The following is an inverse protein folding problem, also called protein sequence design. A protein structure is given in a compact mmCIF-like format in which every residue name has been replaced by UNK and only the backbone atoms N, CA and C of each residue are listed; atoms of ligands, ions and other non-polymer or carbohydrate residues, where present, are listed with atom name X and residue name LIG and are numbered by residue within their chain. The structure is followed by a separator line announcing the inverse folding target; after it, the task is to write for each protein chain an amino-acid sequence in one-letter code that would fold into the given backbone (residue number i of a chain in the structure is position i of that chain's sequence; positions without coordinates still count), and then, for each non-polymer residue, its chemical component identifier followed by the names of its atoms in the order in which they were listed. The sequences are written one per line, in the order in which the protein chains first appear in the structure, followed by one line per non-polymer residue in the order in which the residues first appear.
data_IF_078653322551
#
_entry.id   IF_078653322551
#
_cell.length_a   1.000
_cell.length_b   1.000
_cell.length_c   1.000
_cell.angle_alpha   90.00
_cell.angle_beta   90.00
_cell.angle_gamma   90.00
#
_symmetry.space_group_name_H-M   'P 1'
#
loop_
_entity.id
_entity.type
_entity.pdbx_description
1 polymer ?
#
# COMPACT_ATOMS: atom_id res chain seq x y z
N UNK A 1 -1.10 -0.82 19.01
CA UNK A 1 0.15 -1.77 18.42
C UNK A 1 -0.38 -2.36 17.00
N UNK A 2 0.41 -1.36 16.14
CA UNK A 2 -0.19 -1.36 14.78
C UNK A 2 0.72 -2.36 13.99
N UNK A 3 1.71 -3.57 14.52
CA UNK A 3 2.33 -4.52 14.25
C UNK A 3 2.31 -5.94 15.13
N UNK A 4 1.87 -6.91 14.42
CA UNK A 4 1.62 -7.77 15.17
C UNK A 4 2.58 -9.21 14.62
N UNK A 5 3.47 -10.19 15.07
CA UNK A 5 3.76 -10.96 15.02
C UNK A 5 3.37 -12.22 16.18
N UNK A 6 2.99 -12.81 15.26
CA UNK A 6 2.19 -14.28 16.09
C UNK A 6 2.78 -15.62 14.37
N UNK A 7 4.15 -16.66 15.31
CA UNK A 7 4.82 -17.39 14.40
C UNK A 7 5.16 -16.70 13.36
N UNK A 8 5.37 -17.05 12.47
CA UNK A 8 5.93 -16.53 11.25
C UNK A 8 5.09 -15.61 10.55
N UNK A 9 3.84 -14.96 11.00
CA UNK A 9 3.09 -14.38 10.52
C UNK A 9 3.41 -12.75 10.98
N UNK A 10 3.43 -11.68 10.01
CA UNK A 10 3.92 -10.08 10.29
C UNK A 10 2.50 -9.76 9.81
N UNK A 11 1.78 -9.30 10.48
CA UNK A 11 0.53 -8.39 10.02
C UNK A 11 0.81 -6.57 10.58
N UNK A 12 0.50 -5.94 9.22
CA UNK A 12 0.36 -4.36 9.87
C UNK A 12 -0.88 -3.95 9.53
N UNK A 13 -1.80 -3.21 10.80
CA UNK A 13 -2.50 -3.30 10.74
C UNK A 13 -3.30 -1.35 10.79
N UNK A 14 -2.27 -0.78 10.83
CA UNK A 14 -1.71 0.90 10.67
C UNK A 14 -2.59 1.51 11.50
N UNK A 15 -2.72 0.65 12.84
CA UNK A 15 -3.98 1.80 14.07
C UNK A 15 -3.03 3.21 14.54
N UNK A 16 -1.73 3.34 14.08
CA UNK A 16 -1.27 4.74 14.29
C UNK A 16 -0.28 4.72 13.07
N UNK A 17 0.74 5.57 13.05
CA UNK A 17 2.06 5.98 12.20
C UNK A 17 3.43 5.25 12.92
N UNK A 18 3.40 4.88 14.02
CA UNK A 18 4.22 4.32 14.14
C UNK A 18 4.81 2.98 13.55
N UNK A 19 3.87 2.39 13.05
CA UNK A 19 4.26 1.04 12.66
C UNK A 19 5.65 0.65 11.53
N UNK A 20 5.58 2.20 11.28
CA UNK A 20 6.78 2.18 10.08
C UNK A 20 8.18 1.38 11.04
N UNK A 21 8.12 2.00 12.01
CA UNK A 21 9.47 2.10 13.03
C UNK A 21 9.30 0.41 13.83
N UNK A 22 7.95 -0.17 14.43
CA UNK A 22 7.67 -1.35 15.05
C UNK A 22 8.84 -2.43 14.76
N UNK A 23 9.14 -3.19 13.89
CA UNK A 23 9.43 -4.10 13.17
C UNK A 23 10.45 -3.89 12.01
N UNK A 24 11.89 -3.00 12.55
CA UNK A 24 13.11 -2.91 11.75
C UNK A 24 13.93 -4.13 10.90
N UNK A 25 13.30 -5.19 11.93
CA UNK A 25 14.35 -6.24 11.51
C UNK A 25 13.20 -6.96 10.64
N UNK A 26 12.20 -7.06 10.55
CA UNK A 26 11.54 -7.99 9.39
C UNK A 26 11.36 -6.91 8.31
N UNK A 27 11.07 -5.74 8.27
CA UNK A 27 10.91 -4.59 6.96
C UNK A 27 11.19 -3.08 7.30
N UNK A 28 11.68 -2.08 5.86
CA UNK A 28 12.07 -1.06 6.54
C UNK A 28 11.15 -0.54 5.59
N UNK A 29 10.85 1.33 5.97
CA UNK A 29 9.61 1.95 5.10
C UNK A 29 11.17 2.71 4.69
N UNK A 30 10.35 2.97 3.60
CA UNK A 30 10.93 4.44 2.74
C UNK A 30 9.71 5.18 2.20
N UNK A 31 9.92 6.29 2.41
CA UNK A 31 9.15 6.80 1.62
C UNK A 31 9.41 8.01 1.10
N UNK A 32 8.61 8.42 -0.39
CA UNK A 32 8.57 9.89 -1.38
C UNK A 32 8.60 10.95 -1.00
N UNK A 33 8.48 11.52 -1.98
CA UNK A 33 8.34 13.16 -0.98
C UNK A 33 6.93 13.41 -0.76
N UNK A 34 6.07 12.26 -1.35
CA UNK A 34 4.37 12.38 -0.62
C UNK A 34 4.14 11.15 -0.44
N UNK A 35 4.37 10.34 0.85
CA UNK A 35 3.95 9.49 1.58
C UNK A 35 2.71 8.82 1.54
N UNK A 36 2.62 7.79 1.70
CA UNK A 36 1.69 6.75 2.36
C UNK A 36 1.45 7.30 3.49
N UNK A 37 0.17 7.29 4.09
CA UNK A 37 0.00 7.31 5.61
C UNK A 37 -1.12 6.60 6.59
N UNK A 38 -0.95 6.83 7.90
CA UNK A 38 -1.89 6.04 8.32
C UNK A 38 -3.28 6.95 8.16
N UNK A 39 -4.44 6.57 7.80
CA UNK A 39 -5.96 7.43 7.43
C UNK A 39 -7.07 6.41 8.40
N UNK A 40 -7.80 7.78 9.22
CA UNK A 40 -8.86 7.53 9.78
C UNK A 40 -10.08 7.51 9.04
N UNK A 41 -10.33 8.52 8.30
CA UNK A 41 -11.07 9.13 7.62
C UNK A 41 -11.64 8.13 6.64
N UNK A 42 -10.77 7.34 6.49
CA UNK A 42 -11.13 6.02 5.36
C UNK A 42 -10.93 4.31 5.90
N UNK A 43 -11.99 4.13 6.90
CA UNK A 43 -11.98 3.04 7.17
C UNK A 43 -12.37 1.53 6.55
N UNK A 44 -12.01 0.61 6.52
CA UNK A 44 -12.26 -0.79 5.96
C UNK A 44 -12.65 -1.56 7.53
N UNK A 45 -13.76 -2.43 7.74
CA UNK A 45 -14.29 -2.76 8.76
C UNK A 45 -13.61 -2.22 10.28
N UNK A 46 -13.85 -0.99 9.96
CA UNK A 46 -13.67 -0.06 11.28
C UNK A 46 -11.93 0.18 11.73
N UNK A 47 -11.48 0.05 10.92
CA UNK A 47 -9.87 0.20 11.13
C UNK A 47 -9.59 1.20 10.03
N UNK A 48 -7.96 1.71 10.42
CA UNK A 48 -7.04 2.56 9.99
C UNK A 48 -6.64 1.82 8.55
N UNK A 49 -6.53 2.72 7.26
CA UNK A 49 -6.08 2.37 6.46
C UNK A 49 -4.44 2.68 5.65
N UNK A 50 -3.96 2.72 4.81
CA UNK A 50 -2.67 3.03 4.55
C UNK A 50 -2.77 3.87 2.91
N UNK A 51 -3.53 4.77 3.52
CA UNK A 51 -3.44 6.11 1.89
C UNK A 51 -2.30 6.72 1.64
N UNK A 52 -2.32 6.85 0.29
CA UNK A 52 -1.62 7.67 -0.56
C UNK A 52 -2.00 9.25 0.15
N UNK A 53 -1.21 9.80 0.35
CA UNK A 53 -0.42 11.49 0.56
C UNK A 53 -1.50 12.27 -0.38
N UNK A 54 -2.14 13.49 -0.17
CA UNK A 54 -2.86 14.31 -1.39
C UNK A 54 -1.51 15.07 -2.22
N UNK A 55 -2.07 14.46 -3.85
CA UNK A 55 -0.91 14.99 -4.87
C UNK A 55 -2.07 15.73 -6.09
N UNK A 56 -0.92 16.54 -6.46
CA UNK A 56 -1.47 17.52 -7.67
C UNK A 56 -1.39 16.98 -8.82
N UNK A 57 -1.26 17.43 -9.67
CA UNK A 57 -1.89 16.86 -11.24
C UNK A 57 0.22 16.63 -11.97
N UNK A 58 0.45 15.46 -12.19
CA UNK A 58 1.77 14.81 -12.69
C UNK A 58 2.30 14.86 -11.17
N UNK A 59 1.84 14.69 -10.31
CA UNK A 59 2.78 14.07 -8.63
C UNK A 59 2.46 12.31 -8.49
N UNK A 60 3.11 12.25 -7.96
CA UNK A 60 3.08 10.58 -7.73
C UNK A 60 3.27 10.83 -5.58
N UNK A 61 2.71 10.01 -5.31
CA UNK A 61 2.40 9.56 -3.83
C UNK A 61 3.21 7.86 -3.88
N UNK A 62 4.00 7.73 -3.17
CA UNK A 62 4.68 6.67 -2.81
C UNK A 62 5.51 6.18 -1.64
N UNK A 63 5.73 5.30 -1.10
CA UNK A 63 6.04 4.69 -0.25
C UNK A 63 6.06 3.31 -0.73
N UNK A 64 7.60 3.25 -0.13
CA UNK A 64 8.41 1.35 -0.45
C UNK A 64 8.35 0.61 0.88
N UNK A 65 8.10 -0.55 1.07
CA UNK A 65 8.13 -1.13 2.63
C UNK A 65 9.10 -2.68 1.68
N UNK A 66 10.30 -2.80 1.96
CA UNK A 66 11.12 -3.49 1.80
C UNK A 66 10.81 -4.36 2.69
N UNK A 67 11.21 -5.75 2.49
CA UNK A 67 10.64 -6.79 3.65
C UNK A 67 11.95 -8.30 3.38
N UNK A 68 12.14 -9.06 4.74
CA UNK A 68 13.01 -10.13 4.55
C UNK A 68 12.07 -11.28 4.77
N UNK A 69 12.05 -12.07 3.60
CA UNK A 69 11.60 -13.45 3.89
C UNK A 69 12.94 -14.73 4.33
N UNK A 70 13.06 -15.31 5.67
CA UNK A 70 13.58 -16.25 5.76
C UNK A 70 13.48 -17.25 4.93
N UNK A 71 12.28 -17.72 4.68
CA UNK A 71 12.09 -18.88 3.29
C UNK A 71 10.58 -18.51 2.79
N UNK A 72 10.64 -19.47 1.83
CA UNK A 72 9.07 -19.17 0.97
C UNK A 72 7.97 -18.77 1.65
N UNK A 73 7.26 -17.73 0.83
CA UNK A 73 6.35 -16.95 1.98
C UNK A 73 5.38 -16.36 1.19
N UNK A 74 4.19 -15.83 1.78
CA UNK A 74 2.97 -14.98 0.86
C UNK A 74 2.83 -13.77 1.55
N UNK A 75 2.25 -12.72 0.66
CA UNK A 75 2.10 -11.37 0.67
C UNK A 75 1.17 -11.27 0.24
N UNK A 76 0.06 -10.61 1.20
CA UNK A 76 -1.51 -10.30 1.38
C UNK A 76 -1.62 -8.70 1.38
N UNK A 77 -2.45 -8.27 0.35
CA UNK A 77 -2.76 -6.71 0.45
C UNK A 77 -3.81 -6.59 0.08
N UNK A 78 -4.70 -5.90 0.91
CA UNK A 78 -5.85 -5.58 0.64
C UNK A 78 -6.53 -3.92 0.19
N UNK A 79 -6.65 -4.60 -1.03
CA UNK A 79 -6.52 -3.01 -1.80
C UNK A 79 -7.43 -2.40 -2.52
N UNK A 80 -8.53 -0.85 -2.34
CA UNK A 80 -9.47 -0.50 -2.71
C UNK A 80 -8.75 0.99 -3.04
N UNK A 81 -9.69 1.32 -4.34
CA UNK A 81 -9.43 2.88 -5.13
C UNK A 81 -10.87 3.64 -5.35
N UNK A 82 -10.56 4.15 -5.11
CA UNK A 82 -11.60 5.66 -5.59
C UNK A 82 -11.06 6.94 -6.25
N UNK A 83 -11.17 6.63 -7.14
CA UNK A 83 -10.78 7.50 -8.79
C UNK A 83 -11.21 7.20 -9.70
N UNK A 84 -10.91 8.64 -10.75
CA UNK A 84 -11.34 8.15 -12.11
C UNK A 84 -11.21 7.22 -13.06
N UNK A 85 -12.36 6.17 -13.40
CA UNK A 85 -11.85 5.26 -14.13
C UNK A 85 -10.80 5.19 -15.92
N UNK A 86 -9.85 4.02 -15.31
CA UNK A 86 -8.62 4.37 -16.36
C UNK A 86 -7.51 5.11 -16.26
N UNK A 87 -8.22 6.51 -15.24
CA UNK A 87 -6.81 7.82 -14.78
C UNK A 87 -6.76 7.14 -12.95
N UNK A 88 -5.70 8.29 -12.57
CA UNK A 88 -5.70 7.67 -11.18
C UNK A 88 -5.73 6.55 -10.60
N UNK A 89 -4.17 6.34 -11.00
CA UNK A 89 -3.74 4.27 -10.85
C UNK A 89 -3.15 4.29 -9.45
N UNK A 90 -3.64 3.22 -8.60
CA UNK A 90 -2.71 2.81 -7.78
C UNK A 90 -2.00 1.54 -8.07
N UNK A 91 -0.68 1.60 -8.33
CA UNK A 91 0.03 0.35 -8.42
C UNK A 91 0.37 -0.17 -7.35
N UNK A 92 0.87 -1.41 -7.09
CA UNK A 92 1.71 -2.23 -6.80
C UNK A 92 2.78 -2.78 -7.33
N UNK A 93 4.20 -2.46 -7.27
CA UNK A 93 5.01 -3.30 -7.41
C UNK A 93 5.42 -4.07 -6.55
N UNK A 94 6.12 -5.29 -6.90
CA UNK A 94 6.96 -6.46 -6.16
C UNK A 94 8.28 -6.64 -6.75
N UNK A 95 9.46 -6.24 -6.22
CA UNK A 95 10.73 -6.19 -7.16
C UNK A 95 10.86 -5.45 -8.64
N UNK A 96 10.28 -3.95 -8.85
CA UNK A 96 9.90 -3.55 -9.53
C UNK A 96 8.89 -4.07 -10.74
N UNK A 97 8.30 -5.14 -10.83
CA UNK A 97 7.19 -5.88 -11.38
C UNK A 97 5.86 -5.26 -10.85
N UNK A 98 5.15 -4.82 -12.15
CA UNK A 98 3.93 -4.51 -11.38
C UNK A 98 2.68 -5.82 -11.16
N UNK A 99 2.13 -5.75 -9.97
CA UNK A 99 1.04 -6.90 -9.68
C UNK A 99 0.11 -6.52 -9.57
N UNK A 100 -0.41 -5.36 -9.30
CA UNK A 100 -1.97 -4.32 -8.67
C UNK A 100 -2.06 -3.41 -9.81
N UNK A 101 -2.99 -3.48 -10.46
CA UNK A 101 -3.47 -2.11 -10.63
C UNK A 101 -4.66 -1.47 -10.72
N UNK A 102 -5.32 -0.61 -9.95
CA UNK A 102 -6.72 -0.01 -9.70
C UNK A 102 -6.50 1.41 -10.51
N UNK A 103 -8.07 1.60 -10.83
CA UNK A 103 -8.78 2.89 -11.06
C UNK A 103 -9.97 2.71 -10.93
N UNK A 104 -10.68 3.79 -11.04
CA UNK A 104 -12.41 3.72 -11.04
C UNK A 104 -12.59 3.53 -9.81
N UNK A 105 -13.90 3.45 -9.39
CA UNK A 105 -14.04 2.53 -7.87
C UNK A 105 -14.28 1.07 -8.13
N UNK A 106 -13.05 0.41 -7.02
CA UNK A 106 -13.05 -0.48 -6.28
C UNK A 106 -13.54 -0.61 -5.08
N UNK A 107 -13.93 -1.58 -4.82
CA UNK A 107 -14.09 -1.52 -2.91
C UNK A 107 -13.06 -2.70 -2.57
N UNK A 108 -12.73 -2.80 -1.12
CA UNK A 108 -11.67 -3.42 -0.88
C UNK A 108 -11.50 -5.11 -1.18
N UNK A 109 -10.51 -5.58 -1.89
CA UNK A 109 -10.20 -6.74 -2.40
C UNK A 109 -8.93 -7.26 -2.47
N UNK A 110 -8.79 -8.74 -1.89
CA UNK A 110 -7.56 -9.44 -1.22
C UNK A 110 -6.75 -9.59 -2.38
N UNK A 111 -5.43 -9.47 -2.55
CA UNK A 111 -4.22 -10.38 -3.84
C UNK A 111 -3.42 -10.76 -2.76
N UNK A 112 -3.45 -11.90 -3.12
CA UNK A 112 -2.18 -12.75 -2.53
C UNK A 112 -0.86 -12.80 -3.87
N UNK A 113 -0.02 -12.97 -3.32
CA UNK A 113 1.43 -13.14 -4.21
C UNK A 113 2.65 -14.20 -3.32
N UNK A 114 3.01 -15.34 -4.07
CA UNK A 114 3.88 -15.81 -3.34
C UNK A 114 5.21 -15.11 -3.62
N UNK A 115 5.97 -15.06 -2.47
CA UNK A 115 7.12 -14.55 -2.05
C UNK A 115 8.37 -15.35 -1.62
N UNK A 116 9.40 -15.60 -2.44
CA UNK A 116 10.65 -16.40 -2.37
C UNK A 116 11.11 -16.13 -1.24
N UNK A 117 12.39 -16.51 -0.70
CA UNK A 117 13.25 -16.57 0.49
C UNK A 117 13.83 -15.03 0.03
N UNK A 118 14.37 -14.21 0.31
CA UNK A 118 14.88 -12.97 0.50
C UNK A 118 14.47 -11.79 0.30
N UNK A 119 15.22 -10.38 0.38
CA UNK A 119 14.74 -9.23 0.46
C UNK A 119 14.10 -9.42 -0.79
N UNK A 120 12.95 -8.84 -0.42
CA UNK A 120 11.87 -8.20 -1.82
C UNK A 120 11.37 -6.56 -1.27
N UNK A 121 10.77 -6.21 -2.35
CA UNK A 121 10.74 -4.39 -2.17
C UNK A 121 9.06 -4.34 -2.83
N UNK A 122 8.59 -4.10 -2.10
CA UNK A 122 6.83 -3.48 -2.34
C UNK A 122 6.83 -2.29 -2.27
N UNK A 123 6.73 -1.82 -3.64
CA UNK A 123 6.54 -0.24 -4.22
C UNK A 123 4.83 -0.23 -4.00
N UNK A 124 4.70 1.14 -3.26
CA UNK A 124 3.14 1.43 -3.25
C UNK A 124 3.08 2.62 -4.15
N UNK A 125 2.46 2.84 -5.31
CA UNK A 125 2.58 3.81 -5.73
C UNK A 125 1.26 4.65 -6.36
N UNK A 126 0.55 6.24 -6.46
CA UNK A 126 -0.37 6.63 -6.76
C UNK A 126 -0.16 7.52 -7.19
N UNK A 127 -0.64 7.34 -8.68
CA UNK A 127 -0.36 8.39 -9.68
C UNK A 127 -1.46 8.93 -10.00
N UNK A 128 -1.62 10.63 -10.02
CA UNK A 128 -2.75 11.19 -10.43
C UNK A 128 -2.10 11.75 -11.71
N UNK A 129 -3.22 11.40 -12.92
CA UNK A 129 -3.01 11.67 -14.03
C UNK A 129 -4.30 12.49 -14.60
N UNK A 130 -4.21 14.04 -15.11
CA UNK A 130 -5.16 13.80 -15.77
C UNK A 130 -5.40 14.13 -16.99
N UNK A 131 -6.57 13.31 -17.37
CA UNK A 131 -7.11 12.83 -18.86
C UNK A 131 -7.09 14.35 -19.50
N UNK A 132 -6.40 14.29 -20.57
CA UNK A 132 -6.21 15.64 -21.53
C UNK A 132 -7.28 17.04 -21.66
N UNK A 133 -7.06 17.36 -20.88
CA UNK A 133 -7.78 18.93 -20.75
C UNK A 133 -9.23 19.19 -19.67
N UNK A 134 -9.45 18.61 -19.01
CA UNK A 134 -10.62 18.88 -18.31
C UNK A 134 -10.74 18.74 -16.59
N UNK A 135 -9.74 19.13 -16.07
CA UNK A 135 -8.90 18.99 -14.87
C UNK A 135 -9.17 20.29 -13.37
N UNK A 136 -10.19 20.94 -13.18
CA UNK A 136 -10.19 22.12 -12.15
C UNK A 136 -11.28 21.65 -11.14
N UNK A 137 -10.52 20.25 -10.58
CA UNK A 137 -12.01 20.54 -9.28
C UNK A 137 -10.59 19.25 -8.52
N UNK A 138 -10.06 19.94 -7.69
CA UNK A 138 -9.38 19.52 -5.97
C UNK A 138 -10.52 18.84 -5.90
N UNK A 139 -9.95 17.62 -5.94
CA UNK A 139 -10.84 16.14 -5.37
C UNK A 139 -9.99 15.14 -4.53
N UNK A 140 -10.69 15.21 -3.24
CA UNK A 140 -9.98 14.09 -2.18
C UNK A 140 -10.58 12.53 -2.57
N UNK A 141 -9.51 12.19 -3.86
CA UNK A 141 -9.53 10.81 -4.45
C UNK A 141 -8.59 9.98 -3.26
N UNK A 142 -9.31 8.85 -2.90
CA UNK A 142 -8.35 8.00 -2.02
C UNK A 142 -8.23 7.09 -2.40
N UNK A 143 -6.68 6.79 -2.35
CA UNK A 143 -6.14 5.00 -2.77
C UNK A 143 -5.57 4.61 -1.49
N UNK A 144 -6.45 3.66 -1.24
CA UNK A 144 -6.10 3.16 -0.03
C UNK A 144 -5.71 1.29 -0.07
N UNK A 145 -4.36 0.96 0.39
CA UNK A 145 -4.24 -0.37 0.82
C UNK A 145 -4.61 -0.54 2.68
N UNK A 146 -5.15 -1.53 2.58
CA UNK A 146 -5.27 -2.11 4.35
C UNK A 146 -4.30 -3.75 4.57
N UNK A 147 -4.08 -4.16 5.29
CA UNK A 147 -3.96 -5.31 5.54
C UNK A 147 -2.72 -5.66 4.69
N UNK A 148 -1.19 -5.70 4.77
CA UNK A 148 -0.31 -6.45 4.45
C UNK A 148 0.19 -7.12 5.53
N UNK A 149 0.08 -8.34 5.06
CA UNK A 149 0.49 -9.83 5.65
C UNK A 149 1.50 -10.08 5.16
N UNK A 150 2.43 -10.38 5.64
CA UNK A 150 4.13 -11.43 5.23
C UNK A 150 3.66 -12.08 6.44
N UNK A 151 3.96 -13.47 5.01
CA UNK A 151 3.86 -14.70 5.51
C UNK A 151 5.63 -15.31 5.56
N UNK A 152 5.67 -15.71 6.69
CA UNK A 152 7.36 -16.41 6.73
C UNK A 152 6.62 -18.15 6.92
N UNK A 153 7.08 -18.95 6.61
CA UNK A 153 7.24 -20.17 6.93
C UNK A 153 8.78 -20.32 7.59
N UNK A 154 8.15 -21.99 8.37
CA UNK A 154 9.56 -21.73 9.64
C UNK A 154 10.90 -22.80 8.94
#
# INVERSE_FOLDING_TARGET
MSVKREDNICTITFEDENWKEEAPEVFTVTDGAVPFYTADTWKYNKKNTFRSGEIGNSATSETTIKVMYEEEGLLNLNCAVFSEQGYDKLHVLIDGVEKVTLSGTVNFKEYEFAMTAGEHRCNFECIYSCGIGRCRKRIEKCKSCRNMQFYRWN
#
